data_IF_665381163748
#
_entry.id   IF_665381163748
#
_cell.length_a   1.000
_cell.length_b   1.000
_cell.length_c   1.000
_cell.angle_alpha   90.00
_cell.angle_beta   90.00
_cell.angle_gamma   90.00
#
_symmetry.space_group_name_H-M   'P 1'
#
loop_
_entity.id
_entity.type
_entity.pdbx_description
1 polymer ?
#
# COMPACT_ATOMS: atom_id res chain seq x y z
N UNK A 1 12.43 -1.95 -9.92
CA UNK A 1 12.63 -2.36 -8.69
C UNK A 1 11.85 -3.41 -8.27
N UNK A 2 10.94 -3.00 -7.52
CA UNK A 2 9.77 -4.22 -6.72
C UNK A 2 9.59 -4.97 -7.82
N UNK A 3 9.60 -4.26 -8.99
CA UNK A 3 8.28 -5.22 -9.86
C UNK A 3 9.58 -6.13 -10.57
N UNK A 4 10.75 -6.06 -10.28
CA UNK A 4 12.03 -6.62 -11.19
C UNK A 4 12.50 -7.72 -10.27
N UNK A 5 12.49 -8.08 -8.67
CA UNK A 5 12.87 -8.78 -7.73
C UNK A 5 11.77 -9.35 -7.10
N UNK A 6 10.75 -10.08 -7.71
CA UNK A 6 9.91 -10.64 -7.28
C UNK A 6 10.52 -11.88 -5.98
N UNK A 7 11.48 -12.54 -6.16
CA UNK A 7 12.15 -13.38 -5.84
C UNK A 7 12.67 -13.51 -4.30
N UNK A 8 12.78 -12.24 -3.78
CA UNK A 8 13.28 -11.56 -2.64
C UNK A 8 12.96 -12.32 -1.06
N UNK A 9 13.32 -13.45 -0.93
CA UNK A 9 12.79 -14.44 0.19
C UNK A 9 12.08 -13.19 1.38
N UNK A 10 10.91 -13.30 1.72
CA UNK A 10 10.62 -12.64 2.92
C UNK A 10 10.23 -11.07 2.56
N UNK A 11 10.53 -10.52 1.41
CA UNK A 11 9.91 -9.30 1.26
C UNK A 11 8.65 -8.59 1.98
N UNK A 12 8.68 -7.62 1.67
CA UNK A 12 7.65 -7.01 2.94
C UNK A 12 7.55 -7.44 4.33
N UNK A 13 8.21 -8.73 4.90
CA UNK A 13 8.19 -9.02 6.14
C UNK A 13 9.32 -9.01 7.02
N UNK A 14 10.70 -9.26 6.69
CA UNK A 14 12.04 -9.14 6.85
C UNK A 14 12.80 -7.93 7.29
N UNK A 15 12.56 -7.28 8.00
CA UNK A 15 13.19 -6.14 8.68
C UNK A 15 14.24 -5.63 7.79
N UNK A 16 14.25 -4.83 7.02
CA UNK A 16 15.81 -3.49 6.43
C UNK A 16 16.30 -3.16 7.38
N UNK A 17 17.82 -2.63 6.77
CA UNK A 17 18.39 -1.97 7.81
C UNK A 17 17.74 -0.33 7.87
N UNK A 18 17.50 -0.10 9.04
CA UNK A 18 16.63 1.14 9.26
C UNK A 18 17.96 2.15 9.28
N UNK A 19 19.15 2.37 9.50
CA UNK A 19 20.09 3.70 8.58
C UNK A 19 20.06 3.43 7.21
N UNK A 20 19.75 2.69 6.33
CA UNK A 20 19.95 2.61 4.96
C UNK A 20 18.31 3.00 4.95
N UNK A 21 17.25 3.05 5.46
CA UNK A 21 15.54 3.28 5.28
C UNK A 21 15.86 4.61 5.63
N UNK A 22 16.63 5.22 6.73
CA UNK A 22 16.41 6.75 6.85
C UNK A 22 17.19 6.73 6.00
N UNK A 23 17.91 7.12 5.08
CA UNK A 23 19.00 7.69 4.06
C UNK A 23 18.35 7.10 2.62
N UNK A 24 17.57 6.81 2.69
CA UNK A 24 16.46 6.94 1.48
C UNK A 24 15.66 7.30 1.29
N UNK A 25 14.49 7.74 2.84
CA UNK A 25 13.89 8.33 2.96
C UNK A 25 14.24 9.68 2.94
N UNK A 26 15.11 10.55 3.27
CA UNK A 26 16.01 11.50 3.05
C UNK A 26 16.01 12.27 1.78
N UNK A 27 16.91 10.94 1.18
CA UNK A 27 16.86 11.30 -0.17
C UNK A 27 15.40 11.39 -1.11
N UNK A 28 14.82 10.97 -0.73
CA UNK A 28 13.10 10.39 -1.28
C UNK A 28 12.68 12.21 -1.27
N UNK A 29 12.61 12.68 -0.02
CA UNK A 29 12.23 13.51 0.55
C UNK A 29 12.74 15.19 0.20
N UNK A 30 13.85 15.28 -0.20
CA UNK A 30 14.95 16.39 -1.18
C UNK A 30 14.46 16.24 -2.05
N UNK A 31 13.96 15.47 -2.56
CA UNK A 31 13.32 15.18 -4.12
C UNK A 31 15.11 15.05 -5.20
N UNK A 32 16.05 14.29 -4.94
CA UNK A 32 17.09 14.07 -5.42
C UNK A 32 16.87 12.75 -5.72
N UNK A 33 18.08 12.72 -7.13
CA UNK A 33 17.68 11.54 -8.34
C UNK A 33 18.00 10.26 -7.43
N UNK A 34 17.58 9.53 -7.21
CA UNK A 34 17.83 7.95 -6.13
C UNK A 34 17.34 7.06 -7.27
N UNK A 35 18.56 6.40 -7.57
CA UNK A 35 18.50 4.89 -8.08
C UNK A 35 18.42 4.10 -7.37
N UNK A 36 17.47 3.17 -7.28
CA UNK A 36 16.66 2.50 -6.31
C UNK A 36 17.19 1.24 -6.97
N UNK A 37 17.96 1.04 -8.22
CA UNK A 37 18.04 -0.74 -7.86
C UNK A 37 19.90 -0.71 -7.48
N UNK A 38 20.30 -0.19 -6.83
CA UNK A 38 21.17 -0.04 -6.35
C UNK A 38 20.97 -0.21 -4.64
N UNK A 39 19.67 0.44 -4.32
CA UNK A 39 18.94 -0.28 -3.23
C UNK A 39 18.59 -1.15 -2.51
N UNK A 40 18.59 -2.24 -1.37
CA UNK A 40 17.99 -3.39 -1.16
C UNK A 40 16.83 -3.07 -1.38
N UNK A 41 16.61 -4.54 -1.93
CA UNK A 41 14.49 -4.79 -1.84
C UNK A 41 14.05 -4.75 -0.53
N UNK A 42 14.67 -5.13 0.31
CA UNK A 42 14.16 -4.64 1.70
C UNK A 42 14.01 -3.60 2.02
N UNK A 43 14.69 -2.57 1.89
CA UNK A 43 14.99 -1.35 1.73
C UNK A 43 14.01 -0.51 1.60
N UNK A 44 13.76 -0.85 0.01
CA UNK A 44 12.94 0.06 -0.71
C UNK A 44 11.36 -0.42 -0.20
N UNK A 45 11.17 -1.65 0.20
CA UNK A 45 9.85 -1.83 0.58
C UNK A 45 9.32 -1.39 1.98
N UNK A 46 10.70 -1.09 2.24
CA UNK A 46 10.11 -0.78 3.82
C UNK A 46 10.05 0.40 3.82
N UNK A 47 10.58 1.23 3.61
CA UNK A 47 10.47 2.60 2.72
C UNK A 47 8.76 2.85 1.76
N UNK A 48 8.49 2.00 1.23
CA UNK A 48 7.29 2.38 0.99
C UNK A 48 6.24 1.66 1.93
N UNK A 49 6.49 0.77 2.86
CA UNK A 49 5.26 0.68 3.64
C UNK A 49 5.12 1.97 4.36
N UNK A 50 6.19 2.60 4.73
CA UNK A 50 6.53 4.01 5.63
C UNK A 50 6.15 4.74 4.79
N UNK A 51 5.91 5.20 3.53
CA UNK A 51 5.66 5.73 2.74
C UNK A 51 3.56 5.80 2.68
N UNK A 52 3.06 4.77 2.62
CA UNK A 52 1.76 3.95 2.50
C UNK A 52 1.00 4.70 3.78
N UNK A 53 1.93 4.37 4.74
CA UNK A 53 1.12 4.44 6.58
C UNK A 53 1.24 5.82 6.48
N UNK A 54 2.25 6.79 5.76
CA UNK A 54 2.38 8.27 6.51
C UNK A 54 1.10 8.99 5.42
N UNK A 55 0.77 8.67 4.65
CA UNK A 55 -0.70 9.07 3.65
C UNK A 55 -1.56 9.33 4.71
N UNK A 56 -2.35 10.99 4.61
CA UNK A 56 -2.96 11.81 5.64
C UNK A 56 -4.34 11.13 5.04
N UNK A 57 -5.28 10.23 6.19
CA UNK A 57 -6.47 9.79 5.65
C UNK A 57 -6.71 8.40 4.72
N UNK A 58 -5.40 7.83 4.99
CA UNK A 58 -5.08 6.52 4.11
C UNK A 58 -5.15 6.57 3.14
N UNK A 59 -4.77 5.51 2.12
CA UNK A 59 -4.74 5.12 1.09
C UNK A 59 -5.74 4.84 0.13
N UNK A 60 -6.60 4.39 1.00
CA UNK A 60 -7.72 3.56 0.82
C UNK A 60 -9.15 4.73 0.88
N UNK A 61 -8.96 6.32 1.54
CA UNK A 61 -9.06 6.69 2.46
C UNK A 61 -10.29 6.18 3.31
N UNK A 62 -9.93 6.75 4.75
CA UNK A 62 -10.04 6.48 5.88
C UNK A 62 -11.78 6.28 6.10
N UNK A 63 -12.37 7.61 5.53
CA UNK A 63 -14.11 7.56 5.35
C UNK A 63 -14.88 6.73 4.65
N UNK A 64 -14.35 5.71 3.92
CA UNK A 64 -14.88 4.34 3.08
C UNK A 64 -14.43 2.90 4.09
N UNK A 65 -13.53 3.30 5.48
CA UNK A 65 -13.30 1.84 6.12
C UNK A 65 -13.91 1.00 6.14
N UNK A 66 -15.03 1.37 7.39
CA UNK A 66 -16.10 0.37 7.25
C UNK A 66 -16.80 -0.10 5.72
N UNK A 67 -17.06 0.89 4.71
CA UNK A 67 -17.58 0.04 3.48
C UNK A 67 -16.14 -0.77 2.73
N UNK A 68 -15.04 -0.34 3.28
CA UNK A 68 -14.20 -1.75 2.86
C UNK A 68 -14.20 -2.66 3.60
N UNK A 69 -14.08 -2.53 4.59
CA UNK A 69 -14.47 -3.77 5.75
C UNK A 69 -15.67 -5.01 5.26
N UNK A 70 -16.59 -4.30 4.84
CA UNK A 70 -17.82 -4.65 4.46
C UNK A 70 -17.95 -5.35 2.96
N UNK A 71 -16.80 -5.35 2.48
CA UNK A 71 -16.98 -6.13 1.18
C UNK A 71 -16.82 -7.44 0.82
N UNK A 72 -15.96 -7.83 2.63
CA UNK A 72 -15.67 -9.59 2.82
C UNK A 72 -17.04 -9.81 3.15
N UNK A 73 -17.88 -9.15 3.71
CA UNK A 73 -19.74 -9.85 4.46
C UNK A 73 -20.44 -9.91 2.78
N UNK A 74 -20.03 -9.47 1.57
CA UNK A 74 -20.86 -9.56 0.48
C UNK A 74 -20.34 -11.05 0.32
N UNK A 75 -21.83 -11.43 -0.66
CA UNK A 75 -22.25 -13.25 -0.52
C UNK A 75 -21.28 -13.57 -1.44
N UNK A 76 -21.13 -14.11 -2.52
CA UNK A 76 -20.52 -15.00 -3.51
C UNK A 76 -19.25 -13.92 -3.98
N UNK A 77 -17.97 -14.51 -4.32
CA UNK A 77 -17.04 -13.76 -4.83
C UNK A 77 -16.78 -12.94 -6.08
N UNK A 78 -17.99 -13.26 -7.10
CA UNK A 78 -18.59 -12.18 -7.97
C UNK A 78 -18.91 -10.90 -7.32
N UNK A 79 -19.47 -10.72 -6.30
CA UNK A 79 -20.21 -9.82 -5.65
C UNK A 79 -19.04 -8.93 -4.86
N UNK A 80 -18.30 -9.98 -4.57
CA UNK A 80 -17.02 -8.89 -3.55
C UNK A 80 -16.32 -8.12 -4.63
N UNK A 81 -16.30 -8.49 -5.44
CA UNK A 81 -15.12 -8.25 -6.53
C UNK A 81 -15.87 -6.80 -7.05
N UNK A 82 -17.22 -7.04 -7.21
CA UNK A 82 -18.24 -6.03 -8.04
C UNK A 82 -18.29 -4.75 -6.64
N UNK A 83 -18.41 -5.00 -5.36
CA UNK A 83 -18.09 -4.31 -4.42
C UNK A 83 -16.97 -3.50 -4.24
N UNK A 84 -15.51 -4.05 -4.30
CA UNK A 84 -14.85 -3.51 -4.44
C UNK A 84 -14.60 -2.51 -5.37
N UNK A 85 -14.23 -3.12 -6.90
CA UNK A 85 -14.83 -2.49 -8.00
C UNK A 85 -15.52 -0.77 -7.49
N UNK A 86 -16.41 -0.91 -7.28
CA UNK A 86 -17.32 -0.10 -7.17
C UNK A 86 -16.42 1.34 -6.05
N UNK A 87 -16.46 0.73 -5.11
CA UNK A 87 -14.89 1.64 -3.40
C UNK A 87 -14.10 2.47 -4.91
N UNK A 88 -13.31 1.34 -5.47
CA UNK A 88 -12.33 1.97 -5.99
C UNK A 88 -12.48 2.83 -6.88
N UNK A 89 -13.85 3.46 -7.48
CA UNK A 89 -14.24 4.07 -8.60
C UNK A 89 -14.69 5.28 -7.29
N UNK A 90 -14.91 5.56 -6.56
CA UNK A 90 -14.86 6.70 -5.37
C UNK A 90 -13.71 7.22 -5.69
N UNK A 91 -12.63 6.28 -5.79
CA UNK A 91 -11.40 6.79 -4.79
C UNK A 91 -10.23 8.19 -6.14
N UNK A 92 -9.96 9.07 -5.20
CA UNK A 92 -9.17 9.51 -6.13
C UNK A 92 -8.27 9.40 -7.04
N UNK A 93 -8.18 9.81 -8.62
CA UNK A 93 -7.20 8.76 -9.39
C UNK A 93 -5.71 8.78 -9.51
N UNK A 94 -5.55 9.66 -8.11
CA UNK A 94 -4.27 9.65 -7.76
C UNK A 94 -3.68 8.16 -6.61
N UNK A 95 -4.87 7.83 -5.42
CA UNK A 95 -4.82 6.64 -4.87
C UNK A 95 -5.41 5.26 -5.80
N UNK A 96 -6.33 5.82 -6.09
CA UNK A 96 -6.82 4.51 -7.34
C UNK A 96 -5.11 4.12 -8.65
N UNK A 97 -4.44 5.14 -8.86
CA UNK A 97 -3.18 4.56 -10.21
C UNK A 97 -2.32 3.78 -8.99
N UNK A 98 -2.16 4.50 -7.83
CA UNK A 98 -0.97 3.82 -6.73
C UNK A 98 -1.20 2.52 -6.02
N UNK A 99 -2.71 2.69 -5.90
CA UNK A 99 -3.06 0.96 -5.66
C UNK A 99 -3.01 -0.08 -6.53
N UNK A 100 -3.32 0.42 -7.99
CA UNK A 100 -3.26 -0.42 -9.14
C UNK A 100 -1.61 -0.75 -9.04
N UNK A 101 -0.93 0.23 -9.26
CA UNK A 101 0.56 -0.55 -9.04
C UNK A 101 1.15 -1.06 -8.03
N UNK A 102 0.26 -0.90 -6.64
CA UNK A 102 0.84 -1.71 -5.64
C UNK A 102 0.38 -3.11 -5.72
N UNK A 103 -1.02 -3.16 -5.92
CA UNK A 103 -1.52 -4.58 -6.16
C UNK A 103 -0.84 -5.29 -7.03
N UNK A 104 -0.51 -5.10 -8.20
CA UNK A 104 0.26 -5.01 -8.87
C UNK A 104 1.57 -6.30 -8.43
N UNK A 105 2.20 -5.21 -8.28
CA UNK A 105 3.94 -5.69 -7.43
C UNK A 105 3.73 -6.85 -6.89
N UNK A 106 2.47 -6.43 -5.57
CA UNK A 106 1.76 -7.54 -4.75
C UNK A 106 1.56 -8.87 -4.96
N UNK A 107 0.26 -8.77 -6.43
CA UNK A 107 0.50 -9.75 -6.79
C UNK A 107 1.48 -10.33 -7.71
N UNK A 108 2.49 -10.03 -8.06
CA UNK A 108 3.52 -10.51 -9.22
C UNK A 108 4.69 -11.35 -7.95
N UNK A 109 4.79 -10.73 -6.81
CA UNK A 109 5.55 -11.01 -5.72
C UNK A 109 4.94 -12.54 -5.05
N UNK A 110 3.70 -12.26 -5.20
CA UNK A 110 2.31 -13.81 -4.93
C UNK A 110 2.88 -14.56 -5.31
N UNK A 111 2.68 -14.58 -6.69
CA UNK A 111 2.75 -15.89 -7.72
C UNK A 111 4.60 -16.39 -7.60
N UNK A 112 5.20 -16.05 -6.90
CA UNK A 112 6.50 -16.24 -6.91
C UNK A 112 6.47 -16.77 -5.08
N UNK A 113 5.75 -17.00 -4.47
CA UNK A 113 5.53 -17.34 -3.15
C UNK A 113 5.79 -18.77 -2.66
N UNK A 114 6.41 -19.70 -3.52
CA UNK A 114 7.05 -21.09 -3.33
C UNK A 114 8.55 -21.12 -3.38
N UNK A 115 8.67 -19.66 -3.95
CA UNK A 115 10.55 -19.44 -4.13
C UNK A 115 10.17 -17.94 -2.76
N UNK A 116 9.70 -17.34 -2.77
CA UNK A 116 9.88 -16.25 -1.85
C UNK A 116 9.38 -16.04 -0.42
N UNK A 117 8.76 -17.00 0.37
CA UNK A 117 7.57 -17.41 0.96
C UNK A 117 6.82 -16.47 1.43
N UNK A 118 6.57 -15.56 0.19
CA UNK A 118 5.41 -14.58 0.96
C UNK A 118 3.81 -15.01 0.09
N UNK A 119 2.85 -15.52 0.37
CA UNK A 119 1.42 -15.73 -0.07
C UNK A 119 0.60 -14.76 0.20
N UNK A 120 -0.63 -14.53 -0.49
CA UNK A 120 -1.41 -13.48 -0.84
C UNK A 120 -1.96 -12.95 0.84
N UNK A 121 -1.98 -14.19 1.67
CA UNK A 121 -1.94 -13.61 3.50
C UNK A 121 -1.02 -13.20 4.00
N UNK A 122 0.49 -13.78 3.69
CA UNK A 122 1.33 -13.09 4.09
C UNK A 122 1.93 -11.94 3.86
N UNK A 123 1.33 -11.62 2.58
CA UNK A 123 2.05 -10.06 1.69
C UNK A 123 0.63 -8.92 3.22
N UNK A 124 -0.75 -9.60 2.97
CA UNK A 124 -1.54 -9.16 3.37
C UNK A 124 -1.60 -8.32 4.84
N UNK A 125 -1.15 -9.90 5.86
CA UNK A 125 -0.46 -9.47 7.09
C UNK A 125 0.41 -8.32 7.04
N UNK A 126 1.31 -8.09 6.33
CA UNK A 126 2.47 -7.25 6.45
C UNK A 126 2.18 -5.71 6.23
N UNK A 127 1.37 -5.75 4.89
CA UNK A 127 0.43 -4.50 4.56
C UNK A 127 -0.51 -3.87 4.90
N UNK A 128 -1.61 -4.44 5.25
CA UNK A 128 -3.01 -4.40 5.87
C UNK A 128 -2.51 -2.97 6.72
N UNK A 129 -2.01 -2.87 7.34
CA UNK A 129 -1.72 -1.79 8.70
C UNK A 129 -1.17 -0.74 8.24
N UNK A 130 -0.42 -0.81 6.86
CA UNK A 130 0.03 0.71 6.06
C UNK A 130 -1.06 1.51 5.20
N UNK A 131 -2.13 0.65 4.64
CA UNK A 131 -2.86 0.61 3.70
C UNK A 131 -4.61 0.88 4.56
N UNK A 132 -4.68 0.50 5.13
CA UNK A 132 -5.99 0.52 5.67
C UNK A 132 -5.84 1.21 6.64
N UNK A 133 -6.08 2.42 7.57
CA UNK A 133 -6.07 2.57 8.95
C UNK A 133 -7.53 3.72 9.42
N UNK A 134 -7.97 3.11 10.48
CA UNK A 134 -9.39 3.88 10.38
C UNK A 134 -9.79 5.48 10.95
N UNK A 135 -10.18 6.04 10.43
CA UNK A 135 -10.47 6.97 10.60
C UNK A 135 -10.14 7.85 11.85
N UNK A 136 -9.79 7.14 12.99
CA UNK A 136 -9.50 7.78 14.46
C UNK A 136 -8.47 6.64 15.03
N UNK A 137 -7.42 6.57 14.40
CA UNK A 137 -6.00 5.70 14.92
C UNK A 137 -5.84 5.79 16.26
N UNK A 138 -6.27 6.63 17.62
CA UNK A 138 -6.27 6.62 18.39
C UNK A 138 -7.20 5.35 19.16
N UNK A 139 -7.96 5.16 18.80
CA UNK A 139 -9.00 4.01 19.42
C UNK A 139 -8.78 2.28 19.43
N UNK A 140 -8.11 1.40 20.41
CA UNK A 140 -7.65 0.38 20.95
C UNK A 140 -8.79 -0.28 19.12
N UNK A 141 -8.24 -0.79 18.29
CA UNK A 141 -8.54 -1.53 17.08
C UNK A 141 -8.99 -3.00 17.62
N UNK A 142 -10.27 -3.08 17.35
CA UNK A 142 -10.98 -4.36 17.62
C UNK A 142 -9.78 -5.81 16.71
N UNK A 143 -10.17 -6.65 17.54
CA UNK A 143 -8.85 -8.12 16.91
C UNK A 143 -10.08 -8.41 15.38
N UNK A 144 -11.23 -8.43 15.98
CA UNK A 144 -12.22 -8.99 14.33
C UNK A 144 -11.85 -7.81 12.88
N UNK A 145 -11.65 -6.54 13.71
CA UNK A 145 -11.60 -6.19 13.04
C UNK A 145 -9.78 -5.61 11.91
N UNK A 146 -9.04 -6.35 12.64
CA UNK A 146 -7.52 -6.80 12.30
C UNK A 146 -7.87 -7.73 11.48
N UNK A 147 -8.52 -8.95 11.91
CA UNK A 147 -8.58 -9.83 10.63
C UNK A 147 -9.03 -9.67 9.70
N UNK A 148 -10.96 -8.82 9.62
CA UNK A 148 -11.20 -8.29 8.17
C UNK A 148 -10.34 -7.61 7.11
N UNK A 149 -9.48 -6.53 7.96
CA UNK A 149 -8.75 -6.05 7.08
C UNK A 149 -7.55 -7.17 6.10
N UNK A 150 -6.72 -7.54 6.79
CA UNK A 150 -6.09 -8.96 6.71
C UNK A 150 -7.13 -9.80 5.37
N UNK A 151 -8.14 -9.98 6.23
CA UNK A 151 -8.83 -10.89 5.10
C UNK A 151 -9.33 -10.30 3.50
N UNK A 152 -9.60 -9.02 3.58
CA UNK A 152 -9.76 -7.85 2.20
C UNK A 152 -8.53 -7.86 1.45
N UNK A 153 -7.57 -7.72 2.12
CA UNK A 153 -6.25 -7.24 1.43
C UNK A 153 -6.13 -8.42 1.09
N UNK A 154 -5.80 -9.75 1.66
CA UNK A 154 -5.77 -10.97 1.06
C UNK A 154 -6.64 -11.34 -0.68
N UNK A 155 -7.70 -10.81 0.03
CA UNK A 155 -8.68 -11.02 -1.62
C UNK A 155 -8.71 -10.22 -2.58
N UNK A 156 -8.29 -8.77 -2.00
CA UNK A 156 -7.56 -8.40 -3.04
C UNK A 156 -5.98 -8.64 -3.77
N UNK A 157 -5.58 -9.34 -3.09
CA UNK A 157 -4.15 -9.90 -3.99
C UNK A 157 -4.69 -10.77 -4.89
N UNK A 158 -5.80 -12.05 -4.27
CA UNK A 158 -5.74 -13.44 -4.95
C UNK A 158 -6.66 -12.30 -6.39
N UNK A 159 -7.65 -12.02 -5.90
CA UNK A 159 -8.09 -11.11 -7.16
C UNK A 159 -8.04 -10.00 -8.16
N UNK A 160 -6.51 -9.76 -7.87
CA UNK A 160 -6.15 -8.50 -8.45
C UNK A 160 -6.10 -8.03 -10.27
N UNK A 161 -6.29 -9.29 -11.19
CA UNK A 161 -6.13 -8.73 -12.28
C UNK A 161 -7.88 -8.81 -12.42
N UNK A 162 -9.09 -9.33 -11.89
CA UNK A 162 -10.33 -9.26 -11.87
C UNK A 162 -10.92 -7.37 -11.31
N UNK A 163 -10.02 -7.18 -10.33
CA UNK A 163 -10.51 -5.85 -9.80
C UNK A 163 -9.83 -5.04 -10.57
N UNK A 164 -8.58 -4.92 -10.54
CA UNK A 164 -7.61 -3.72 -11.10
C UNK A 164 -7.42 -3.89 -12.69
N UNK A 165 -8.03 -4.90 -13.35
CA UNK A 165 -7.77 -5.22 -14.72
C UNK A 165 -6.76 -6.00 -15.22
N UNK A 166 -6.48 -6.66 -16.06
CA UNK A 166 -5.64 -8.02 -16.37
C UNK A 166 -4.25 -6.98 -17.52
N UNK A 167 -4.15 -5.70 -17.75
CA UNK A 167 -3.57 -4.95 -17.74
C UNK A 167 -2.64 -4.49 -16.81
N UNK A 168 -2.76 -4.55 -15.66
CA UNK A 168 -1.50 -4.31 -14.41
C UNK A 168 -0.52 -5.29 -14.82
N UNK A 169 -0.40 -6.37 -15.32
CA UNK A 169 0.39 -7.17 -15.76
C UNK A 169 1.60 -6.53 -16.56
N UNK A 170 1.00 -5.60 -17.01
CA UNK A 170 1.69 -5.12 -18.74
C UNK A 170 2.55 -3.86 -17.54
N UNK A 171 1.87 -3.23 -17.06
CA UNK A 171 2.49 -2.24 -16.06
C UNK A 171 3.87 -2.41 -15.49
N UNK A 172 4.24 -3.99 -15.00
CA UNK A 172 5.29 -4.43 -14.56
C UNK A 172 6.47 -5.00 -15.37
N UNK A 173 5.81 -4.60 -16.40
CA UNK A 173 6.87 -4.97 -17.93
C UNK A 173 6.77 -6.92 -17.94
N UNK A 174 6.68 -7.05 -19.17
CA UNK A 174 6.43 -8.59 -19.36
C UNK A 174 8.00 -9.00 -19.72
N UNK A 175 8.16 -10.13 -18.63
CA UNK A 175 9.07 -10.99 -18.68
C UNK A 175 8.20 -12.77 -18.58
N UNK A 176 7.36 -12.86 -19.76
CA UNK A 176 7.16 -14.39 -19.96
C UNK A 176 8.15 -14.51 -20.77
N UNK A 177 9.57 -15.52 -20.39
CA UNK A 177 9.88 -16.59 -20.92
C UNK A 177 9.02 -17.67 -21.21
N UNK A 178 8.22 -17.61 -22.03
CA UNK A 178 7.72 -19.22 -22.39
C UNK A 178 8.90 -19.40 -23.24
N UNK A 179 9.23 -20.37 -22.69
CA UNK A 179 10.04 -21.60 -23.95
C UNK A 179 8.77 -22.34 -24.94
N UNK A 180 9.10 -21.92 -25.63
CA UNK A 180 8.21 -22.75 -27.22
C UNK A 180 9.04 -22.34 -28.38
N UNK A 181 9.77 -23.32 -28.93
CA UNK A 181 10.37 -23.37 -30.41
C UNK A 181 9.23 -23.38 -31.33
N UNK A 182 9.16 -22.22 -32.36
CA UNK A 182 8.84 -22.49 -33.82
C UNK A 182 8.87 -21.43 -34.58
N UNK A 183 9.30 -21.96 -35.71
CA UNK A 183 9.90 -20.40 -36.65
C UNK A 183 9.05 -19.37 -37.16
N UNK A 184 9.41 -18.30 -37.45
CA UNK A 184 9.57 -17.14 -38.35
C UNK A 184 8.23 -16.81 -39.12
N UNK A 185 7.72 -15.36 -38.91
CA UNK A 185 7.62 -14.77 -40.00
C UNK A 185 7.87 -13.32 -39.84
N UNK A 186 8.61 -12.17 -40.61
CA UNK A 186 8.26 -10.68 -40.49
C UNK A 186 6.81 -9.98 -41.02
N UNK A 187 7.20 -8.94 -39.47
CA UNK A 187 5.89 -7.93 -40.16
C UNK A 187 6.63 -6.63 -39.13
N UNK A 188 6.97 -5.73 -40.45
CA UNK A 188 7.30 -4.60 -39.87
C UNK A 188 6.68 -3.19 -39.27
N UNK A 189 7.51 -2.86 -38.03
CA UNK A 189 6.73 -2.09 -36.80
C UNK A 189 7.06 -0.47 -37.21
N UNK A 190 6.75 0.16 -36.98
CA UNK A 190 6.88 1.59 -37.02
C UNK A 190 7.14 1.83 -35.77
N UNK A 191 7.95 3.28 -35.50
CA UNK A 191 8.48 3.49 -33.83
C UNK A 191 7.47 3.93 -33.14
N UNK A 192 7.69 3.82 -31.54
CA UNK A 192 6.65 4.21 -30.91
C UNK A 192 7.13 5.93 -30.27
N UNK A 193 5.83 6.17 -30.54
CA UNK A 193 5.98 7.96 -30.09
C UNK A 193 6.69 8.28 -28.52
N UNK A 194 7.80 8.59 -28.05
CA UNK A 194 8.35 9.01 -27.07
C UNK A 194 7.36 9.34 -26.21
N UNK A 195 6.99 8.72 -25.17
CA UNK A 195 6.13 9.39 -24.15
C UNK A 195 7.06 9.96 -23.00
N UNK A 196 6.67 11.17 -22.36
CA UNK A 196 8.04 11.68 -21.21
C UNK A 196 7.15 11.35 -20.05
N UNK A 197 7.95 10.98 -18.80
CA UNK A 197 7.63 10.52 -17.87
C UNK A 197 6.97 11.93 -16.91
N UNK A 198 5.62 11.37 -16.23
CA UNK A 198 5.26 11.73 -15.74
C UNK A 198 5.95 12.11 -14.14
N UNK A 199 6.59 13.26 -13.47
CA UNK A 199 6.71 13.30 -12.17
C UNK A 199 5.85 13.65 -11.56
N UNK A 200 5.71 13.07 -10.21
CA UNK A 200 4.78 13.43 -9.75
C UNK A 200 5.46 13.20 -8.09
N UNK A 201 5.55 15.04 -7.65
CA UNK A 201 6.54 15.47 -6.38
C UNK A 201 5.39 15.42 -5.99
N UNK A 202 5.54 14.45 -4.73
CA UNK A 202 4.58 14.60 -3.49
C UNK A 202 5.59 15.35 -1.99
N UNK A 203 5.29 16.91 -1.54
CA UNK A 203 5.63 17.47 -0.95
C UNK A 203 5.16 17.04 0.60
N UNK A 204 6.01 16.74 1.46
CA UNK A 204 6.17 16.47 2.70
C UNK A 204 5.90 18.13 3.52
N UNK A 205 5.21 19.04 3.76
CA UNK A 205 4.62 19.60 4.65
C UNK A 205 4.74 19.36 6.20
N UNK A 206 5.70 19.52 6.64
CA UNK A 206 6.17 19.23 8.37
C UNK A 206 5.45 20.56 8.66
N UNK A 207 4.23 20.61 9.17
CA UNK A 207 3.56 21.38 9.87
C UNK A 207 4.25 21.85 11.47
N UNK A 208 5.40 22.92 11.24
CA UNK A 208 5.23 23.66 12.32
C UNK A 208 4.41 24.31 13.46
N UNK A 209 4.06 23.55 14.42
CA UNK A 209 3.21 24.22 15.71
C UNK A 209 3.88 25.31 16.61
N UNK A 210 3.81 26.54 16.15
CA UNK A 210 4.01 27.72 16.90
C UNK A 210 3.17 27.72 18.21
N UNK A 211 4.21 27.70 19.21
CA UNK A 211 4.04 27.84 20.74
C UNK A 211 3.97 29.10 21.09
N UNK A 212 2.39 29.02 20.57
CA UNK A 212 1.19 30.55 21.50
C UNK A 212 1.05 29.80 23.20
N UNK A 213 2.22 29.60 24.15
CA UNK A 213 1.83 30.06 25.54
C UNK A 213 1.00 30.78 25.90
N UNK A 214 -0.14 30.66 25.83
CA UNK A 214 -0.93 31.88 26.70
C UNK A 214 -1.98 30.86 27.74
N UNK A 215 -1.21 31.08 28.54
CA UNK A 215 -2.07 30.46 30.25
C UNK A 215 -3.51 31.53 30.10
N UNK A 216 -4.32 30.78 31.07
CA UNK A 216 -4.61 31.30 32.40
C UNK A 216 -4.90 30.44 33.48
N UNK A 217 -4.21 30.80 34.44
CA UNK A 217 -4.34 30.58 35.66
C UNK A 217 -6.23 30.41 36.31
N UNK A 218 -6.85 29.85 36.98
CA UNK A 218 -6.55 29.58 38.56
C UNK A 218 -8.00 28.85 39.30
N UNK A 219 -7.89 27.77 39.71
CA UNK A 219 -8.58 28.01 41.04
C UNK A 219 -9.31 26.26 41.71
N UNK A 220 -8.87 26.06 43.00
CA UNK A 220 -8.78 24.93 42.91
C UNK A 220 -10.26 24.09 43.94
N UNK A 221 -9.62 23.27 44.26
CA UNK A 221 -10.38 22.20 44.27
C UNK A 221 -11.40 22.48 45.41
N UNK A 222 -12.77 21.58 45.84
CA UNK A 222 -13.32 20.98 46.93
C UNK A 222 -13.69 19.79 46.92
N UNK A 223 -13.09 18.99 48.03
CA UNK A 223 -13.11 17.94 48.92
C UNK A 223 -14.78 17.93 49.12
N UNK A 224 -15.79 16.97 49.54
CA UNK A 224 -16.57 16.84 51.03
C UNK A 224 -17.21 15.46 50.77
N UNK A 225 -17.40 14.62 51.70
CA UNK A 225 -17.73 13.28 51.80
C UNK A 225 -19.22 12.94 52.11
N UNK A 226 -19.29 11.61 51.72
CA UNK A 226 -20.23 10.63 52.40
C UNK A 226 -21.92 10.88 52.04
N UNK A 227 -22.73 9.80 51.55
CA UNK A 227 -23.53 8.75 52.21
C UNK A 227 -23.37 7.74 51.64
N UNK A 228 -23.85 6.25 51.30
CA UNK A 228 -24.68 5.55 52.49
C UNK A 228 -23.86 3.91 53.23
N UNK A 229 -23.63 4.24 54.54
CA UNK A 229 -23.84 3.11 55.30
C UNK A 229 -23.31 3.27 56.57
#
# INVERSE_FOLDING_TARGET
MLKLRPLTEGIFRKSANMKSCRVLKEKLNSGDKVNLDSESVLVVASVLKDFLRNIQGSIFLSDLYDKWLGVIDQGNEEEKIIAAQRLLAQLPRANFVLLRYLFGVLHNIEQHSSSNQMTAYNLSVCIAPSILCPPNSCSLELEDNVIRKVSLVQFLIENCLRIFGEDITSLLGENSMSCDNSEKAAVTEKPPLESKPVTVIVIYKKAQLQNDTKTPTCMGPPSYLSTVF
#
